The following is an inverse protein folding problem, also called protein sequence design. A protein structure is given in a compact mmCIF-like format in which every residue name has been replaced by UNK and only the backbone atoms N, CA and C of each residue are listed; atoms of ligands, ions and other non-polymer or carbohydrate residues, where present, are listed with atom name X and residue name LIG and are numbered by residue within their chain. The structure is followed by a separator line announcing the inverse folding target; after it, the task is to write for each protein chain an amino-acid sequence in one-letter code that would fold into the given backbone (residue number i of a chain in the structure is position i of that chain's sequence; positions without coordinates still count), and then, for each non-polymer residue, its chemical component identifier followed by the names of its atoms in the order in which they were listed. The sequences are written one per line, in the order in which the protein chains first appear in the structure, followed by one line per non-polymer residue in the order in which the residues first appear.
data_IF_717555740770
#
_entry.id   IF_717555740770
#
_cell.length_a   1.000
_cell.length_b   1.000
_cell.length_c   1.000
_cell.angle_alpha   90.00
_cell.angle_beta   90.00
_cell.angle_gamma   90.00
#
_symmetry.space_group_name_H-M   'P 1'
#
loop_
_entity.id
_entity.type
_entity.pdbx_description
1 polymer ?
#
# COMPACT_ATOMS: atom_id res chain seq x y z
N UNK A 1 -15.82 42.66 39.19
CA UNK A 1 -16.72 43.20 38.05
C UNK A 1 -15.90 43.56 36.84
N UNK A 2 -15.85 43.12 35.42
CA UNK A 2 -16.91 42.27 35.09
C UNK A 2 -16.77 41.14 34.26
N UNK A 3 -17.27 40.19 34.33
CA UNK A 3 -17.68 38.41 33.38
C UNK A 3 -18.05 39.45 32.17
N UNK A 4 -17.35 38.36 31.27
CA UNK A 4 -18.01 38.75 29.56
C UNK A 4 -17.27 36.96 29.44
N UNK A 5 -18.51 36.25 30.14
CA UNK A 5 -18.73 34.98 29.30
C UNK A 5 -19.89 35.33 28.11
N UNK A 6 -19.54 35.59 26.74
CA UNK A 6 -20.38 35.02 25.46
C UNK A 6 -19.89 34.73 24.32
N UNK A 7 -20.17 33.36 23.51
CA UNK A 7 -19.78 32.75 22.37
C UNK A 7 -19.25 31.70 22.30
N UNK A 8 -19.57 30.80 23.10
CA UNK A 8 -19.08 28.97 22.00
C UNK A 8 -19.91 29.38 21.17
N UNK A 9 -19.32 29.02 19.61
CA UNK A 9 -19.18 28.17 19.16
C UNK A 9 -17.73 27.56 18.23
N UNK A 10 -17.30 26.60 18.69
CA UNK A 10 -16.16 25.65 18.48
C UNK A 10 -15.84 24.79 18.72
N UNK A 11 -16.32 23.56 19.32
CA UNK A 11 -15.91 22.29 20.29
C UNK A 11 -15.29 21.84 19.30
N UNK A 12 -15.29 21.54 17.68
CA UNK A 12 -14.56 21.61 16.40
C UNK A 12 -12.92 21.91 16.26
N UNK A 13 -12.78 22.58 17.04
CA UNK A 13 -11.37 23.55 16.88
C UNK A 13 -9.85 22.90 17.64
N UNK A 14 -10.54 22.35 18.71
CA UNK A 14 -9.33 21.78 19.92
C UNK A 14 -7.81 20.98 19.06
N UNK A 15 -9.04 20.04 18.47
CA UNK A 15 -7.60 18.30 18.00
C UNK A 15 -7.20 18.96 17.19
N UNK A 16 -6.97 19.73 15.88
CA UNK A 16 -5.86 19.77 15.22
C UNK A 16 -5.08 20.43 15.48
N UNK A 17 -4.82 21.78 16.68
CA UNK A 17 -3.53 22.45 16.99
C UNK A 17 -2.72 21.84 18.14
N UNK A 18 -2.80 20.68 18.33
CA UNK A 18 -2.58 20.06 19.83
C UNK A 18 -1.39 18.68 18.52
N UNK A 19 -1.47 18.18 17.84
CA UNK A 19 -1.08 17.09 17.05
C UNK A 19 0.17 18.18 16.16
N UNK A 20 0.06 19.65 15.60
CA UNK A 20 0.58 20.12 14.89
C UNK A 20 1.83 20.43 15.61
N UNK A 21 1.91 21.19 17.31
CA UNK A 21 2.93 21.18 18.29
C UNK A 21 3.32 20.23 19.30
N UNK A 22 2.61 18.96 18.58
CA UNK A 22 4.00 17.56 19.22
C UNK A 22 4.53 17.62 17.99
N UNK A 23 3.96 17.21 16.69
CA UNK A 23 4.72 17.16 15.77
C UNK A 23 6.41 17.91 15.74
N UNK A 24 5.87 18.93 15.58
CA UNK A 24 7.26 20.24 16.05
C UNK A 24 8.17 20.33 16.56
N UNK A 25 7.61 19.95 18.07
CA UNK A 25 8.62 19.29 19.10
C UNK A 25 9.09 18.15 18.70
N UNK A 26 8.62 16.98 18.42
CA UNK A 26 8.84 15.99 18.45
C UNK A 26 10.04 15.60 17.39
N UNK A 27 9.98 16.55 16.19
CA UNK A 27 10.82 16.79 15.21
C UNK A 27 12.05 17.53 15.57
N UNK A 28 12.10 18.69 16.73
CA UNK A 28 13.20 18.73 17.37
C UNK A 28 13.82 18.24 18.14
N UNK A 29 13.16 17.48 19.12
CA UNK A 29 14.07 16.85 19.83
C UNK A 29 14.09 15.31 19.68
N UNK A 30 13.48 14.63 18.89
CA UNK A 30 14.27 13.54 18.72
C UNK A 30 13.54 12.83 17.46
N UNK A 31 14.50 13.39 15.71
CA UNK A 31 13.90 13.53 14.39
C UNK A 31 14.40 12.28 14.24
N UNK A 32 15.45 11.28 14.28
CA UNK A 32 15.64 10.22 13.72
C UNK A 32 14.31 9.43 14.09
N UNK A 33 13.53 9.14 15.35
CA UNK A 33 12.45 8.13 15.93
C UNK A 33 10.92 8.41 14.75
N UNK A 34 11.02 9.53 14.55
CA UNK A 34 10.16 10.16 14.01
C UNK A 34 10.27 10.04 12.25
N UNK A 35 11.28 10.17 11.74
CA UNK A 35 11.69 9.78 10.40
C UNK A 35 11.89 8.30 10.19
N UNK A 36 11.98 7.67 11.30
CA UNK A 36 11.46 5.99 11.38
C UNK A 36 10.11 5.17 11.07
N UNK A 37 9.34 5.93 11.52
CA UNK A 37 7.70 5.77 11.13
C UNK A 37 7.05 5.86 10.28
N UNK A 38 8.17 5.65 8.66
CA UNK A 38 7.26 6.13 7.48
C UNK A 38 6.73 4.95 6.77
N UNK A 39 5.34 5.10 6.45
CA UNK A 39 4.33 4.33 5.98
C UNK A 39 4.20 4.21 4.35
N UNK A 40 5.67 4.93 3.78
CA UNK A 40 5.66 5.16 2.43
C UNK A 40 5.28 3.69 1.35
N UNK A 41 5.54 2.49 2.01
CA UNK A 41 5.46 1.01 1.34
C UNK A 41 3.53 1.14 1.03
N UNK A 42 2.67 1.39 1.98
CA UNK A 42 1.41 1.32 2.15
C UNK A 42 0.58 2.45 1.72
N UNK A 43 1.15 3.77 1.31
CA UNK A 43 0.71 4.87 -0.10
C UNK A 43 1.55 4.44 -1.22
N UNK A 44 2.42 3.67 -1.35
CA UNK A 44 2.78 4.00 -2.78
C UNK A 44 1.89 2.96 -3.88
N UNK A 45 1.81 3.44 -4.76
CA UNK A 45 1.10 2.33 -5.85
C UNK A 45 1.51 1.31 -6.58
N UNK A 46 3.11 1.62 -6.48
CA UNK A 46 4.07 0.96 -6.94
C UNK A 46 4.18 -0.58 -6.50
N UNK A 47 4.33 -0.34 -5.06
CA UNK A 47 4.49 -1.90 -3.90
C UNK A 47 3.22 -3.01 -4.93
N UNK A 48 2.45 -2.66 -5.03
CA UNK A 48 1.13 -3.91 -5.81
C UNK A 48 2.62 -4.57 -6.84
N UNK A 49 3.34 -4.30 -8.27
CA UNK A 49 3.97 -4.36 -8.46
C UNK A 49 5.00 -5.08 -8.10
N UNK A 50 5.52 -5.08 -6.69
CA UNK A 50 6.83 -5.80 -6.35
C UNK A 50 6.21 -7.56 -5.92
N UNK A 51 5.38 -6.86 -5.55
CA UNK A 51 3.95 -8.24 -4.70
C UNK A 51 4.13 -9.23 -6.31
N UNK A 52 3.68 -8.64 -7.35
CA UNK A 52 3.00 -9.34 -8.24
C UNK A 52 4.45 -10.14 -8.99
N UNK A 53 5.62 -8.83 -9.13
CA UNK A 53 6.63 -9.70 -9.45
C UNK A 53 7.46 -10.80 -8.54
N UNK A 54 7.48 -10.85 -7.64
CA UNK A 54 7.86 -12.09 -6.45
C UNK A 54 6.80 -13.33 -6.93
N UNK A 55 5.44 -13.10 -7.15
CA UNK A 55 5.05 -14.15 -7.53
C UNK A 55 4.56 -14.63 -9.42
N UNK A 56 5.08 -14.09 -10.23
CA UNK A 56 5.52 -14.27 -11.07
C UNK A 56 7.22 -15.10 -11.87
N UNK A 57 7.93 -14.98 -10.91
CA UNK A 57 9.31 -15.92 -11.15
C UNK A 57 9.00 -17.12 -10.40
N UNK A 58 9.27 -17.81 -11.80
CA UNK A 58 8.90 -19.49 -11.26
C UNK A 58 11.00 -19.91 -10.79
N UNK A 59 10.90 -20.08 -9.68
CA UNK A 59 11.88 -20.92 -9.29
C UNK A 59 11.87 -22.03 -9.52
N UNK A 60 10.77 -22.87 -9.13
CA UNK A 60 10.39 -24.29 -9.45
C UNK A 60 10.06 -24.51 -10.90
N UNK A 61 10.23 -25.71 -10.96
CA UNK A 61 9.35 -26.10 -12.55
C UNK A 61 8.12 -26.24 -12.48
N UNK A 62 7.48 -25.72 -13.29
CA UNK A 62 6.23 -25.61 -13.09
C UNK A 62 5.26 -27.11 -14.00
N UNK A 63 5.00 -28.02 -13.14
CA UNK A 63 4.64 -29.34 -13.23
C UNK A 63 2.73 -29.47 -13.58
N UNK A 64 3.15 -29.89 -15.11
CA UNK A 64 1.77 -29.68 -16.19
C UNK A 64 0.83 -30.63 -15.02
N UNK A 65 -0.43 -30.06 -15.43
CA UNK A 65 -1.49 -30.78 -14.87
C UNK A 65 -2.22 -32.33 -15.83
N UNK A 66 -2.32 -32.92 -15.42
CA UNK A 66 -3.11 -34.29 -16.21
C UNK A 66 -4.65 -33.70 -16.38
N UNK A 67 -4.63 -33.75 -17.83
CA UNK A 67 -5.86 -32.91 -18.38
C UNK A 67 -7.39 -34.35 -18.13
N UNK A 68 -8.13 -33.70 -17.67
CA UNK A 68 -9.84 -34.20 -17.35
C UNK A 68 -10.62 -34.17 -18.33
N UNK A 69 -10.17 -33.20 -19.21
CA UNK A 69 -11.26 -32.59 -20.24
C UNK A 69 -12.27 -31.89 -19.70
N UNK A 70 -11.59 -31.07 -18.32
CA UNK A 70 -12.39 -29.98 -18.52
C UNK A 70 -11.78 -29.19 -17.21
N UNK A 71 -11.12 -28.55 -18.15
CA UNK A 71 -10.40 -27.29 -17.48
C UNK A 71 -10.22 -25.69 -18.26
N UNK A 72 -11.25 -25.23 -18.34
CA UNK A 72 -11.45 -24.04 -19.38
C UNK A 72 -10.12 -22.93 -18.75
N UNK A 73 -9.47 -23.00 -17.75
CA UNK A 73 -8.67 -22.08 -17.16
C UNK A 73 -6.77 -22.48 -17.29
N UNK A 74 -7.04 -23.80 -17.47
CA UNK A 74 -5.14 -24.08 -17.89
C UNK A 74 -4.77 -24.17 -19.18
N UNK A 75 -4.06 -23.55 -20.02
CA UNK A 75 -3.66 -23.38 -20.85
C UNK A 75 -2.72 -24.92 -21.90
N UNK A 76 -3.06 -25.43 -22.74
CA UNK A 76 -2.36 -26.99 -23.05
C UNK A 76 -1.03 -26.60 -23.84
N UNK A 77 -0.56 -25.27 -24.13
CA UNK A 77 0.30 -25.13 -24.58
C UNK A 77 0.68 -23.77 -24.12
N UNK A 78 2.14 -23.57 -23.79
CA UNK A 78 2.85 -21.90 -22.86
C UNK A 78 2.84 -21.02 -24.18
N UNK A 79 2.47 -20.96 -25.33
CA UNK A 79 1.92 -19.65 -26.20
C UNK A 79 0.31 -19.75 -25.98
N UNK A 80 -0.20 -20.07 -25.99
CA UNK A 80 -1.63 -19.80 -25.92
C UNK A 80 -2.22 -18.78 -24.97
N UNK A 81 -3.12 -17.71 -25.62
CA UNK A 81 -3.68 -16.77 -24.50
C UNK A 81 -3.92 -16.53 -23.09
N UNK A 82 -4.19 -17.99 -22.83
CA UNK A 82 -4.90 -18.18 -21.40
C UNK A 82 -3.70 -18.03 -20.97
N UNK A 83 -4.16 -18.09 -19.32
CA UNK A 83 -3.71 -17.96 -18.33
C UNK A 83 -2.45 -16.53 -17.97
N UNK A 84 -2.01 -16.47 -16.54
CA UNK A 84 -1.42 -15.06 -16.69
C UNK A 84 -0.39 -14.61 -17.45
N UNK A 85 -0.39 -13.47 -18.10
CA UNK A 85 0.48 -13.34 -19.22
C UNK A 85 1.48 -11.99 -18.15
N UNK A 86 2.22 -11.95 -18.74
CA UNK A 86 3.38 -10.81 -18.35
C UNK A 86 3.44 -9.26 -19.24
N UNK A 87 2.34 -9.10 -19.59
CA UNK A 87 2.14 -7.78 -20.74
C UNK A 87 2.53 -6.61 -20.03
N UNK A 88 1.80 -6.60 -18.64
CA UNK A 88 2.15 -5.78 -17.32
C UNK A 88 3.32 -5.38 -17.14
N UNK A 89 4.10 -6.20 -17.18
CA UNK A 89 5.84 -6.38 -16.34
C UNK A 89 6.39 -5.49 -17.77
N UNK A 90 6.23 -6.33 -18.49
CA UNK A 90 6.39 -5.50 -20.13
C UNK A 90 6.20 -4.22 -20.39
N UNK A 91 5.20 -3.76 -20.39
CA UNK A 91 5.03 -2.30 -20.47
C UNK A 91 5.18 -1.57 -18.88
N UNK A 92 5.66 -1.80 -17.39
CA UNK A 92 5.80 -0.93 -16.45
C UNK A 92 6.79 0.05 -16.85
#
# INVERSE_FOLDING_TARGET
MVARESNLPGFVGFFSTGIGAFLKNAWNKEPVILASCVAIPFISPITKYTGMINSAVPYNYPVPVRDDGNMPDVPAHPSEPKGNNLEWLKNL
#
